data_IF_720569492391
#
_entry.id   IF_720569492391
#
_cell.length_a   1.000
_cell.length_b   1.000
_cell.length_c   1.000
_cell.angle_alpha   90.00
_cell.angle_beta   90.00
_cell.angle_gamma   90.00
#
_symmetry.space_group_name_H-M   'P 1'
#
loop_
_entity.id
_entity.type
_entity.pdbx_description
1 polymer ?
#
# COMPACT_ATOMS: atom_id res chain seq x y z
N UNK A 1 -54.01 5.60 33.44
CA UNK A 1 -53.25 4.54 33.33
C UNK A 1 -52.95 4.03 31.77
N UNK A 2 -52.08 4.08 31.26
CA UNK A 2 -50.96 3.97 31.62
C UNK A 2 -50.15 4.51 30.43
N UNK A 3 -48.88 5.14 30.69
CA UNK A 3 -48.21 6.23 29.34
C UNK A 3 -47.42 5.32 28.43
N UNK A 4 -47.55 5.93 27.18
CA UNK A 4 -46.55 5.63 26.01
C UNK A 4 -45.34 5.57 26.03
N UNK A 5 -44.43 4.79 26.08
CA UNK A 5 -43.00 4.39 25.68
C UNK A 5 -42.43 4.21 24.48
N UNK A 6 -42.12 5.63 23.68
CA UNK A 6 -41.70 5.55 22.27
C UNK A 6 -39.95 5.21 22.23
N UNK A 7 -39.44 4.43 22.30
CA UNK A 7 -38.24 4.46 21.72
C UNK A 7 -37.69 4.61 20.25
N UNK A 8 -36.70 5.70 20.36
CA UNK A 8 -36.26 6.61 19.04
C UNK A 8 -35.20 6.25 18.90
N UNK A 9 -34.93 5.09 18.07
CA UNK A 9 -33.95 4.04 17.55
C UNK A 9 -32.76 5.42 16.81
N UNK A 10 -31.86 6.52 17.35
CA UNK A 10 -30.90 7.01 16.24
C UNK A 10 -30.00 6.36 15.62
N UNK A 11 -30.47 5.63 14.76
CA UNK A 11 -28.99 5.05 13.90
C UNK A 11 -28.63 6.06 13.38
N UNK A 12 -26.95 6.59 13.52
CA UNK A 12 -26.10 7.46 13.35
C UNK A 12 -25.67 6.96 12.41
N UNK A 13 -26.62 7.35 10.61
CA UNK A 13 -25.82 7.23 9.49
C UNK A 13 -24.94 8.06 9.43
N UNK A 14 -23.52 7.24 9.31
CA UNK A 14 -22.13 8.24 9.12
C UNK A 14 -22.21 8.79 7.50
N UNK A 15 -22.43 10.03 6.60
CA UNK A 15 -21.72 10.02 5.90
C UNK A 15 -20.97 8.99 4.98
N UNK A 16 -21.07 8.30 4.17
CA UNK A 16 -20.36 7.54 3.19
C UNK A 16 -19.54 8.50 2.52
N UNK A 17 -19.67 9.64 2.14
CA UNK A 17 -18.66 10.42 1.43
C UNK A 17 -17.27 10.54 1.99
N UNK A 18 -17.27 10.23 2.51
CA UNK A 18 -15.72 10.03 2.73
C UNK A 18 -14.58 8.83 2.05
N UNK A 19 -14.99 7.91 1.54
CA UNK A 19 -14.68 6.79 0.95
C UNK A 19 -14.59 7.31 -0.20
N UNK A 20 -15.11 8.40 -1.19
CA UNK A 20 -14.78 8.41 -2.21
C UNK A 20 -13.57 9.62 -2.76
N UNK A 21 -12.22 9.77 -1.90
CA UNK A 21 -11.05 10.01 -1.72
C UNK A 21 -9.99 9.06 -2.46
N UNK A 22 -9.71 9.70 -3.74
CA UNK A 22 -8.08 8.83 -4.47
C UNK A 22 -6.92 8.81 -3.44
N UNK A 23 -6.61 7.55 -2.96
CA UNK A 23 -5.39 7.34 -2.20
C UNK A 23 -4.39 6.26 -2.99
N UNK A 24 -3.30 6.29 -1.82
CA UNK A 24 -2.31 5.34 -2.07
C UNK A 24 -2.02 4.37 -0.94
N UNK A 25 -2.23 3.21 -1.82
CA UNK A 25 -2.41 1.88 -1.28
C UNK A 25 -1.72 0.78 -1.55
N UNK A 26 -1.67 -0.16 -1.08
CA UNK A 26 -1.39 -1.65 -1.46
C UNK A 26 -2.24 -1.68 -3.23
N UNK A 27 -1.99 -2.32 -3.78
CA UNK A 27 -2.69 -2.91 -4.77
C UNK A 27 -4.16 -4.30 -4.77
N UNK A 28 -4.61 -4.38 -6.28
CA UNK A 28 -5.31 -5.81 -5.44
C UNK A 28 -4.31 -6.64 -5.45
N UNK A 29 -5.05 -7.76 -5.08
CA UNK A 29 -4.84 -8.91 -4.59
C UNK A 29 -3.73 -10.10 -5.39
N UNK A 30 -4.07 -9.34 -7.07
CA UNK A 30 -3.23 -10.07 -7.90
C UNK A 30 -1.88 -9.10 -8.59
N UNK A 31 -1.59 -8.02 -7.70
CA UNK A 31 -0.79 -6.71 -7.54
C UNK A 31 -0.09 -6.61 -6.05
N UNK A 32 -0.14 -7.65 -5.72
CA UNK A 32 0.45 -7.83 -4.23
C UNK A 32 1.73 -7.36 -4.00
N UNK A 33 1.97 -6.55 -2.67
CA UNK A 33 3.37 -5.40 -2.90
C UNK A 33 3.77 -4.45 -3.95
N UNK A 34 2.53 -4.46 -4.24
CA UNK A 34 2.95 -2.78 -5.79
C UNK A 34 1.88 -2.17 -5.35
N UNK A 35 2.45 -0.78 -5.19
CA UNK A 35 1.71 0.77 -4.61
C UNK A 35 0.91 0.89 -5.65
N UNK A 36 0.03 1.09 -5.29
CA UNK A 36 -0.99 1.86 -6.39
C UNK A 36 -1.53 3.11 -5.61
N UNK A 37 -2.20 4.02 -6.89
CA UNK A 37 -3.05 5.30 -6.59
C UNK A 37 -4.83 4.43 -7.22
N UNK A 38 -5.29 4.78 -6.12
CA UNK A 38 -6.89 4.47 -6.96
C UNK A 38 -8.00 5.24 -6.41
N UNK A 39 -8.99 5.00 -6.94
CA UNK A 39 -10.41 6.04 -6.28
C UNK A 39 -11.50 4.74 -6.17
N UNK A 40 -12.07 4.33 -5.53
CA UNK A 40 -13.28 3.35 -5.50
C UNK A 40 -14.29 4.28 -6.42
N UNK A 41 -15.63 3.52 -6.99
CA UNK A 41 -16.85 3.78 -7.64
C UNK A 41 -17.96 4.76 -6.35
N UNK A 42 -18.44 5.40 -6.80
CA UNK A 42 -19.54 5.87 -5.71
C UNK A 42 -20.12 4.66 -5.13
N UNK A 43 -20.62 3.52 -5.86
CA UNK A 43 -21.39 2.50 -5.17
C UNK A 43 -20.38 0.88 -4.45
N UNK A 44 -19.02 1.56 -4.37
CA UNK A 44 -18.22 0.58 -3.62
C UNK A 44 -17.93 -0.22 -4.46
N UNK A 45 -18.36 -0.72 -5.74
CA UNK A 45 -18.51 -2.35 -6.38
C UNK A 45 -17.23 -2.36 -7.05
N UNK A 46 -16.23 -1.19 -7.33
CA UNK A 46 -15.05 -1.40 -8.10
C UNK A 46 -14.42 0.00 -7.99
N UNK A 47 -13.40 -0.56 -8.73
CA UNK A 47 -11.80 0.19 -8.72
C UNK A 47 -11.17 0.72 -9.92
N UNK A 48 -10.70 2.09 -10.24
CA UNK A 48 -9.74 2.14 -10.98
C UNK A 48 -8.53 2.53 -10.29
N UNK A 49 -7.36 2.28 -10.97
CA UNK A 49 -5.91 2.24 -10.36
C UNK A 49 -5.06 2.61 -10.95
N UNK A 50 -4.16 3.39 -11.04
CA UNK A 50 -2.80 3.25 -11.61
C UNK A 50 -1.78 3.07 -10.60
N UNK A 51 -0.74 2.46 -11.28
CA UNK A 51 0.34 1.85 -10.72
C UNK A 51 1.84 2.20 -11.68
N UNK A 52 2.66 1.76 -10.68
CA UNK A 52 4.32 1.59 -11.44
C UNK A 52 4.68 0.07 -11.94
N UNK A 53 4.76 -0.83 -12.98
CA UNK A 53 5.13 -1.68 -13.13
C UNK A 53 6.22 -1.57 -14.22
N UNK A 54 7.32 -2.17 -14.09
CA UNK A 54 8.62 -2.37 -14.79
C UNK A 54 9.42 -0.58 -15.09
N UNK A 55 8.94 0.57 -14.68
CA UNK A 55 9.17 1.47 -14.78
C UNK A 55 7.78 2.44 -15.78
N UNK A 56 6.89 1.55 -15.72
CA UNK A 56 5.79 2.21 -16.65
C UNK A 56 4.56 1.90 -16.29
N UNK A 57 3.56 3.18 -16.39
CA UNK A 57 2.47 3.12 -15.58
C UNK A 57 1.84 1.80 -16.45
N UNK A 58 0.63 1.42 -15.03
CA UNK A 58 -0.21 0.67 -15.69
C UNK A 58 -1.61 1.27 -15.28
N UNK A 59 -2.55 0.89 -15.84
CA UNK A 59 -3.79 1.44 -15.63
C UNK A 59 -4.08 -0.16 -14.82
N UNK A 60 -5.08 -0.03 -13.87
CA UNK A 60 -6.14 -1.32 -13.87
C UNK A 60 -7.18 -0.93 -13.33
N UNK A 61 -8.16 -1.97 -13.26
CA UNK A 61 -10.01 -1.55 -13.20
C UNK A 61 -10.62 -2.90 -12.84
N UNK A 62 -10.85 -2.75 -11.15
CA UNK A 62 -11.64 -3.80 -10.63
C UNK A 62 -13.09 -3.91 -10.60
N UNK A 63 -13.76 -5.25 -10.67
CA UNK A 63 -15.32 -5.07 -10.25
C UNK A 63 -16.14 -5.08 -11.08
N UNK A 64 -16.11 -5.35 -12.60
CA UNK A 64 -16.40 -5.31 -13.89
C UNK A 64 -16.64 -7.01 -14.26
N UNK A 65 -17.30 -7.58 -13.50
CA UNK A 65 -17.17 -9.18 -13.44
C UNK A 65 -18.81 -9.95 -14.31
N UNK A 66 -19.50 -8.99 -14.64
CA UNK A 66 -20.61 -9.68 -14.64
C UNK A 66 -21.16 -10.22 -15.39
N UNK A 67 -20.55 -10.20 -17.00
CA UNK A 67 -20.84 -11.17 -18.00
C UNK A 67 -19.73 -11.73 -18.90
N UNK A 68 -19.10 -12.33 -18.53
CA UNK A 68 -18.40 -13.05 -19.72
C UNK A 68 -17.17 -13.97 -19.01
N UNK A 69 -17.33 -14.83 -17.94
CA UNK A 69 -16.77 -16.03 -17.81
C UNK A 69 -16.00 -16.41 -19.24
N UNK A 70 -14.30 -16.81 -18.80
CA UNK A 70 -13.92 -17.40 -20.07
C UNK A 70 -11.99 -17.15 -19.55
N UNK A 71 -11.51 -17.66 -20.62
CA UNK A 71 -9.73 -17.21 -20.56
C UNK A 71 -9.46 -15.91 -20.31
N UNK A 72 -8.74 -15.77 -19.77
CA UNK A 72 -7.86 -14.47 -20.51
C UNK A 72 -7.56 -14.37 -21.67
N UNK A 73 -7.76 -12.74 -22.06
CA UNK A 73 -7.93 -12.38 -23.28
C UNK A 73 -7.39 -11.07 -23.99
N UNK A 74 -6.92 -10.34 -24.86
CA UNK A 74 -6.69 -9.14 -25.62
C UNK A 74 -7.74 -8.45 -25.55
N UNK A 75 -8.38 -7.37 -24.85
CA UNK A 75 -9.74 -6.99 -25.09
C UNK A 75 -9.43 -5.17 -24.71
N UNK A 76 -10.28 -3.99 -24.53
CA UNK A 76 -9.98 -2.93 -24.62
C UNK A 76 -11.48 -2.55 -23.95
N UNK A 77 -11.06 -1.43 -22.63
CA UNK A 77 -12.58 -0.28 -22.35
C UNK A 77 -11.79 0.96 -22.33
N UNK A 78 -12.65 1.33 -22.02
CA UNK A 78 -12.61 3.01 -21.81
C UNK A 78 -13.12 3.68 -20.93
N UNK A 79 -11.85 4.79 -20.43
CA UNK A 79 -11.40 5.36 -19.24
C UNK A 79 -12.63 6.62 -19.94
N UNK A 80 -13.51 7.22 -19.69
CA UNK A 80 -14.12 9.12 -19.69
C UNK A 80 -13.50 9.52 -18.47
N UNK A 81 -12.76 10.74 -18.59
CA UNK A 81 -12.52 11.56 -17.71
C UNK A 81 -13.16 12.99 -18.03
N UNK A 82 -14.55 13.76 -17.24
CA UNK A 82 -15.20 14.95 -17.54
C UNK A 82 -15.47 14.82 -19.25
N UNK A 83 -16.20 13.72 -19.49
CA UNK A 83 -16.74 13.54 -20.95
C UNK A 83 -15.44 13.06 -21.93
N UNK A 84 -14.13 13.58 -21.76
CA UNK A 84 -13.70 12.66 -23.14
C UNK A 84 -12.60 11.32 -23.04
N UNK A 85 -13.36 10.67 -23.74
CA UNK A 85 -12.97 9.11 -23.81
C UNK A 85 -11.58 8.75 -23.62
N UNK A 86 -10.86 7.82 -23.07
CA UNK A 86 -9.71 7.35 -23.84
C UNK A 86 -9.75 5.91 -23.94
N UNK A 87 -8.97 5.04 -24.97
CA UNK A 87 -9.25 3.94 -25.36
C UNK A 87 -8.09 3.46 -24.31
N UNK A 88 -8.37 2.05 -23.56
CA UNK A 88 -7.48 1.54 -23.12
C UNK A 88 -7.30 -0.01 -23.58
N UNK A 89 -6.38 -0.45 -24.03
CA UNK A 89 -6.21 -1.86 -24.63
C UNK A 89 -5.03 -2.39 -23.34
N UNK A 90 -5.54 -4.20 -23.44
CA UNK A 90 -4.80 -4.87 -22.07
C UNK A 90 -5.25 -6.07 -21.80
N UNK A 91 -4.84 -6.64 -21.02
CA UNK A 91 -5.17 -7.68 -20.67
C UNK A 91 -6.48 -8.14 -19.71
N UNK A 92 -7.51 -8.71 -20.12
CA UNK A 92 -8.86 -8.79 -19.20
C UNK A 92 -8.71 -10.06 -19.03
N UNK A 93 -8.80 -10.59 -16.91
CA UNK A 93 -9.25 -11.64 -16.38
C UNK A 93 -10.34 -12.04 -15.79
N UNK A 94 -11.09 -12.25 -16.72
CA UNK A 94 -12.59 -11.98 -16.26
C UNK A 94 -12.97 -12.90 -14.93
N UNK A 95 -12.04 -14.06 -14.88
CA UNK A 95 -12.90 -14.72 -13.38
C UNK A 95 -12.68 -13.87 -12.19
N UNK A 96 -11.67 -12.34 -12.09
CA UNK A 96 -10.97 -11.17 -11.12
C UNK A 96 -12.09 -10.33 -11.58
N UNK A 97 -12.78 -10.52 -12.66
CA UNK A 97 -13.11 -9.02 -12.97
C UNK A 97 -12.25 -8.40 -13.30
N UNK A 98 -10.80 -8.07 -13.45
CA UNK A 98 -10.17 -7.20 -13.74
C UNK A 98 -9.54 -7.23 -14.99
N UNK A 99 -9.40 -5.84 -15.47
CA UNK A 99 -8.93 -5.36 -16.55
C UNK A 99 -7.84 -4.30 -16.48
N UNK A 100 -6.90 -4.98 -17.61
CA UNK A 100 -5.89 -3.78 -17.31
C UNK A 100 -4.92 -3.66 -18.69
N UNK A 101 -3.82 -2.04 -18.92
CA UNK A 101 -3.88 -1.93 -19.71
C UNK A 101 -2.54 -0.30 -19.54
N UNK A 102 -1.72 -0.32 -20.51
CA UNK A 102 -0.85 0.66 -20.50
C UNK A 102 -1.66 2.12 -20.74
N UNK A 103 -1.94 2.94 -19.79
CA UNK A 103 -3.00 4.21 -20.62
C UNK A 103 -2.05 5.02 -21.06
N UNK A 104 -2.40 5.97 -22.02
CA UNK A 104 -2.01 6.91 -22.67
C UNK A 104 -1.76 7.84 -21.67
N UNK A 105 -0.42 8.76 -21.98
CA UNK A 105 -0.04 10.17 -21.20
C UNK A 105 -1.47 11.00 -21.15
N UNK A 106 -1.90 11.28 -21.92
CA UNK A 106 -3.19 12.38 -22.56
C UNK A 106 -4.34 11.68 -21.04
N UNK A 107 -4.31 10.25 -20.59
CA UNK A 107 -5.59 9.66 -20.09
C UNK A 107 -4.47 10.43 -18.20
N UNK A 108 -3.40 9.72 -18.32
CA UNK A 108 -2.49 10.11 -16.69
C UNK A 108 -3.02 11.19 -16.69
N UNK A 109 -2.76 12.63 -17.50
CA UNK A 109 -2.97 13.81 -17.39
C UNK A 109 -4.10 14.50 -16.96
N UNK A 110 -5.70 13.66 -17.58
CA UNK A 110 -6.79 13.58 -17.31
C UNK A 110 -7.27 13.67 -16.03
N UNK A 111 -6.90 12.50 -15.67
CA UNK A 111 -7.33 11.21 -14.13
C UNK A 111 -6.40 12.37 -12.97
N UNK A 112 -5.46 13.43 -13.56
CA UNK A 112 -4.86 14.30 -12.68
C UNK A 112 -5.62 15.63 -12.55
N UNK A 113 -6.08 15.85 -13.51
CA UNK A 113 -6.52 17.37 -13.72
C UNK A 113 -8.36 17.51 -13.37
N UNK A 114 -8.75 15.97 -13.77
CA UNK A 114 -10.02 15.80 -13.80
C UNK A 114 -11.05 16.02 -12.47
N UNK A 115 -12.61 16.24 -12.92
CA UNK A 115 -12.85 15.91 -11.29
C UNK A 115 -13.68 14.90 -11.44
N UNK A 116 -14.18 14.04 -12.13
CA UNK A 116 -15.00 12.57 -12.78
C UNK A 116 -14.38 11.94 -13.64
N UNK A 117 -13.83 10.33 -13.28
CA UNK A 117 -13.53 9.52 -14.37
C UNK A 117 -14.88 8.63 -14.54
N UNK A 118 -15.31 7.63 -15.32
CA UNK A 118 -16.12 6.83 -15.85
C UNK A 118 -15.88 5.52 -15.96
N UNK A 119 -15.63 4.28 -15.80
CA UNK A 119 -15.10 3.17 -16.58
C UNK A 119 -16.19 2.59 -17.57
N UNK A 120 -16.00 2.23 -18.69
CA UNK A 120 -16.59 2.15 -19.74
C UNK A 120 -16.40 0.56 -20.55
N UNK A 121 -16.70 -0.67 -19.51
CA UNK A 121 -16.33 -1.89 -20.29
C UNK A 121 -17.56 -2.03 -20.76
N UNK A 122 -17.08 -2.93 -22.29
CA UNK A 122 -18.28 -3.46 -23.12
C UNK A 122 -19.10 -4.31 -22.86
N UNK A 123 -20.28 -3.97 -23.02
CA UNK A 123 -21.52 -4.80 -21.81
C UNK A 123 -21.71 -4.91 -20.74
N UNK A 124 -20.92 -3.99 -19.89
CA UNK A 124 -21.40 -3.69 -18.31
C UNK A 124 -21.98 -1.94 -18.36
N UNK A 125 -22.39 -1.65 -17.01
CA UNK A 125 -22.99 -0.58 -16.81
C UNK A 125 -21.51 0.25 -16.31
N UNK A 126 -21.99 1.94 -16.82
CA UNK A 126 -20.82 2.51 -16.54
C UNK A 126 -20.77 3.10 -15.17
N UNK A 127 -19.95 2.75 -14.59
CA UNK A 127 -19.83 3.12 -12.94
C UNK A 127 -19.17 4.59 -12.84
N UNK A 128 -18.98 5.84 -11.76
CA UNK A 128 -18.58 6.42 -11.80
C UNK A 128 -17.42 6.50 -10.95
N UNK A 129 -16.43 7.02 -10.55
CA UNK A 129 -14.68 7.27 -9.58
C UNK A 129 -15.08 9.00 -9.56
N UNK A 130 -14.66 8.99 -8.30
CA UNK A 130 -14.43 10.57 -7.87
C UNK A 130 -13.31 10.84 -8.10
N UNK A 131 -12.68 11.76 -9.24
CA UNK A 131 -11.20 12.20 -8.56
C UNK A 131 -10.89 13.15 -7.85
N UNK A 132 -11.48 13.39 -6.66
CA UNK A 132 -11.09 13.88 -5.67
C UNK A 132 -9.35 13.50 -5.22
N UNK A 133 -8.17 14.52 -4.79
CA UNK A 133 -7.22 13.91 -4.19
C UNK A 133 -6.34 13.03 -5.61
N UNK A 134 -7.22 12.65 -7.12
CA UNK A 134 -6.08 12.15 -7.97
C UNK A 134 -4.93 12.11 -7.77
N UNK A 135 -4.88 13.52 -8.29
CA UNK A 135 -3.70 14.52 -8.26
C UNK A 135 -2.10 14.15 -8.12
N UNK A 136 -2.56 14.41 -6.38
CA UNK A 136 -1.44 14.10 -5.64
C UNK A 136 -1.11 12.47 -5.51
N UNK A 137 -2.45 11.66 -5.30
CA UNK A 137 -2.07 10.18 -5.22
C UNK A 137 -1.29 9.31 -6.33
N UNK A 138 -1.58 9.75 -7.68
CA UNK A 138 -1.06 9.75 -9.08
C UNK A 138 0.40 10.16 -9.16
N UNK A 139 0.30 11.05 -8.67
CA UNK A 139 1.83 11.62 -8.77
C UNK A 139 2.79 11.04 -7.91
N UNK A 140 2.18 10.73 -6.72
CA UNK A 140 3.00 10.02 -5.36
C UNK A 140 4.10 8.79 -6.46
N UNK A 141 2.58 7.82 -6.59
CA UNK A 141 2.77 6.58 -7.06
C UNK A 141 3.90 6.73 -8.32
N UNK A 142 3.60 7.51 -9.97
CA UNK A 142 4.22 7.36 -10.74
C UNK A 142 5.58 8.54 -10.62
N UNK A 143 5.82 8.80 -9.68
CA UNK A 143 6.78 9.63 -9.86
C UNK A 143 8.37 9.30 -9.60
N UNK A 144 7.80 7.55 -9.28
CA UNK A 144 8.70 6.63 -9.45
C UNK A 144 8.75 5.85 -10.80
N UNK A 145 7.67 5.88 -11.32
CA UNK A 145 7.78 5.43 -13.59
C UNK A 145 8.36 6.79 -14.02
N UNK A 146 9.84 6.27 -14.56
CA UNK A 146 10.30 6.89 -15.52
C UNK A 146 11.79 7.37 -15.16
N UNK A 147 12.25 6.78 -14.37
CA UNK A 147 13.83 6.74 -13.92
C UNK A 147 14.19 5.84 -15.16
N UNK A 148 14.86 5.63 -16.00
CA UNK A 148 15.66 4.65 -16.17
C UNK A 148 16.66 4.64 -15.31
N UNK A 149 16.70 4.45 -13.85
CA UNK A 149 16.89 3.86 -13.13
C UNK A 149 16.24 2.54 -12.59
N UNK A 150 17.16 1.24 -13.41
CA UNK A 150 16.83 0.25 -13.33
C UNK A 150 16.98 0.16 -11.99
N UNK A 151 15.82 -0.84 -11.26
CA UNK A 151 15.27 -0.85 -9.53
C UNK A 151 16.58 -0.87 -9.55
N UNK A 152 17.47 0.01 -8.78
CA UNK A 152 18.66 0.37 -8.17
C UNK A 152 19.10 -1.65 -7.72
N UNK A 153 19.98 -1.71 -8.36
CA UNK A 153 20.50 -2.99 -8.48
C UNK A 153 21.49 -2.87 -7.91
N UNK A 154 21.36 -2.48 -6.75
CA UNK A 154 22.43 -3.01 -5.44
C UNK A 154 22.13 -4.36 -5.71
N UNK A 155 23.18 -5.17 -5.78
CA UNK A 155 23.48 -6.73 -5.19
C UNK A 155 22.23 -6.92 -3.99
N UNK A 156 21.17 -6.83 -4.94
CA UNK A 156 20.24 -7.72 -3.95
C UNK A 156 20.85 -9.42 -4.65
N UNK A 157 21.52 -10.08 -3.75
CA UNK A 157 22.28 -11.20 -4.67
C UNK A 157 20.86 -12.25 -4.31
N UNK A 158 19.65 -12.06 -3.91
CA UNK A 158 18.97 -12.82 -3.82
C UNK A 158 17.80 -12.19 -4.74
N UNK A 159 17.27 -12.11 -5.45
CA UNK A 159 15.47 -11.68 -6.17
C UNK A 159 14.36 -11.85 -5.56
N UNK A 160 14.57 -11.25 -4.51
CA UNK A 160 13.54 -11.14 -3.67
C UNK A 160 12.72 -10.03 -4.04
N UNK A 161 11.55 -9.84 -3.96
CA UNK A 161 10.73 -8.14 -4.17
C UNK A 161 10.76 -7.62 -3.07
N UNK A 162 11.16 -6.30 -2.79
CA UNK A 162 11.19 -5.80 -1.59
C UNK A 162 9.92 -5.09 -1.18
N UNK A 163 9.23 -5.12 -0.37
CA UNK A 163 7.99 -4.74 -0.31
C UNK A 163 8.06 -3.37 0.08
N UNK A 164 8.63 -2.88 0.84
CA UNK A 164 8.67 -1.33 1.33
C UNK A 164 9.45 -0.71 0.11
N UNK A 165 9.86 -0.98 -0.73
CA UNK A 165 10.71 -0.89 -1.31
C UNK A 165 10.07 0.85 -2.22
N UNK A 166 9.22 1.15 -2.56
CA UNK A 166 8.48 2.45 -2.85
C UNK A 166 8.25 3.21 -1.65
N UNK A 167 8.21 2.88 -0.61
CA UNK A 167 8.31 3.74 0.70
C UNK A 167 9.54 4.63 0.87
N UNK A 168 10.59 3.21 0.73
CA UNK A 168 12.24 3.91 0.46
C UNK A 168 12.53 4.80 -0.34
N UNK A 169 12.18 3.94 -1.45
CA UNK A 169 12.23 5.37 -2.86
C UNK A 169 11.39 6.76 -2.68
N UNK A 170 10.91 6.59 -2.27
CA UNK A 170 10.00 8.20 -1.64
C UNK A 170 10.97 9.05 -0.72
N UNK A 171 11.34 8.18 0.01
CA UNK A 171 11.95 8.98 1.40
C UNK A 171 13.51 9.53 1.49
N UNK A 172 13.85 8.45 0.46
CA UNK A 172 15.08 8.51 -0.56
C UNK A 172 15.25 9.34 -1.16
N UNK A 173 14.59 10.01 -2.10
CA UNK A 173 14.35 10.72 -3.12
C UNK A 173 14.37 10.23 -4.23
N UNK A 174 14.25 8.82 -4.38
CA UNK A 174 15.62 8.02 -5.47
C UNK A 174 15.98 6.89 -5.15
N UNK A 175 17.16 6.32 -5.65
CA UNK A 175 17.89 5.45 -5.46
C UNK A 175 17.93 4.92 -4.09
N UNK A 176 18.27 3.98 -3.70
CA UNK A 176 18.96 3.14 -2.44
C UNK A 176 19.07 1.87 -2.72
N UNK A 177 19.84 1.25 -1.55
CA UNK A 177 20.35 -0.12 -1.27
C UNK A 177 19.61 -0.36 0.39
N UNK A 178 19.11 -1.42 0.38
CA UNK A 178 18.92 -2.05 1.83
C UNK A 178 19.67 -3.36 1.86
N UNK A 179 20.63 -3.82 3.10
CA UNK A 179 20.93 -4.62 3.83
C UNK A 179 19.92 -5.47 4.04
N UNK A 180 21.11 -6.55 4.29
CA UNK A 180 20.35 -8.23 4.25
C UNK A 180 19.75 -8.01 5.81
N UNK A 181 18.57 -8.74 5.64
CA UNK A 181 17.79 -8.90 7.00
C UNK A 181 17.17 -7.23 7.14
N UNK A 182 17.51 -6.67 6.50
CA UNK A 182 16.90 -5.30 7.20
C UNK A 182 14.94 -5.10 6.63
N UNK A 183 14.25 -5.63 5.66
CA UNK A 183 13.53 -6.24 5.36
C UNK A 183 13.04 -7.92 5.93
N UNK A 184 11.93 -8.00 6.91
CA UNK A 184 11.78 -9.01 7.25
C UNK A 184 10.51 -9.43 7.37
N UNK A 185 10.09 -10.74 7.11
CA UNK A 185 8.40 -11.21 6.95
C UNK A 185 8.18 -12.67 7.90
N UNK A 186 7.26 -12.39 8.16
CA UNK A 186 6.38 -12.94 9.37
C UNK A 186 5.07 -13.05 10.01
N UNK A 187 4.42 -14.06 10.50
CA UNK A 187 2.90 -13.97 10.73
C UNK A 187 2.86 -13.27 12.25
N UNK A 188 2.60 -11.56 12.36
CA UNK A 188 3.14 -11.36 14.00
C UNK A 188 1.44 -10.96 13.91
N UNK A 189 0.43 -10.48 13.67
CA UNK A 189 -1.17 -10.88 13.50
C UNK A 189 -1.74 -11.88 14.29
N UNK A 190 -1.31 -12.95 13.40
CA UNK A 190 -1.85 -13.98 13.73
C UNK A 190 -2.99 -14.64 12.62
N UNK A 191 -3.35 -14.29 11.84
CA UNK A 191 -3.61 -14.34 10.17
C UNK A 191 -2.71 -15.11 9.41
N UNK A 192 -3.13 -15.70 8.58
CA UNK A 192 -2.15 -16.85 7.81
C UNK A 192 -1.83 -16.01 6.30
N UNK A 193 -1.56 -14.51 6.09
CA UNK A 193 -1.46 -13.59 5.52
C UNK A 193 0.36 -13.37 6.36
N UNK A 194 0.73 -13.01 5.31
CA UNK A 194 3.01 -12.66 5.78
C UNK A 194 2.58 -11.02 6.06
N UNK A 195 3.09 -10.70 7.22
CA UNK A 195 3.36 -9.43 7.55
C UNK A 195 5.09 -9.31 7.15
N UNK A 196 4.84 -7.51 7.19
CA UNK A 196 6.61 -7.27 6.51
C UNK A 196 6.83 -6.27 7.72
N UNK A 197 8.08 -6.27 7.94
CA UNK A 197 8.91 -5.44 9.18
C UNK A 197 10.41 -5.04 8.42
N UNK A 198 10.17 -4.05 8.64
CA UNK A 198 11.81 -2.73 8.24
C UNK A 198 12.37 -2.31 8.79
N UNK A 199 13.85 -2.77 9.13
CA UNK A 199 14.75 -1.53 9.85
C UNK A 199 14.83 -0.85 9.11
N UNK A 200 14.67 0.74 9.50
CA UNK A 200 15.41 1.82 8.83
C UNK A 200 16.93 1.70 8.68
N UNK A 201 17.67 1.14 9.66
CA UNK A 201 18.84 1.20 10.87
C UNK A 201 19.66 0.31 9.09
N UNK A 202 19.48 -0.56 8.45
CA UNK A 202 19.57 -1.35 7.21
C UNK A 202 19.48 -0.66 5.73
N UNK A 203 18.44 0.64 6.00
CA UNK A 203 18.35 1.47 4.25
C UNK A 203 19.78 2.49 4.42
N UNK A 204 20.28 2.90 3.26
CA UNK A 204 21.14 3.71 2.67
C UNK A 204 20.55 4.27 1.41
N UNK A 205 20.01 6.01 1.48
CA UNK A 205 20.12 6.31 0.47
C UNK A 205 21.12 6.60 -0.32
N UNK A 206 21.13 7.01 -1.77
CA UNK A 206 22.15 7.29 -2.77
C UNK A 206 22.47 8.50 -2.36
N UNK A 207 21.20 9.69 -1.96
CA UNK A 207 21.28 11.01 -1.49
C UNK A 207 21.64 10.91 -0.34
N UNK A 208 23.15 11.23 0.17
CA UNK A 208 23.80 11.52 1.48
C UNK A 208 23.31 12.70 2.44
N UNK A 209 22.80 13.73 1.36
CA UNK A 209 21.58 14.40 2.23
C UNK A 209 20.32 13.93 3.20
N UNK A 210 20.15 12.77 2.70
CA UNK A 210 19.02 12.28 3.79
C UNK A 210 19.90 11.61 4.84
N UNK A 211 21.07 11.26 5.15
CA UNK A 211 21.25 10.29 6.36
C UNK A 211 21.13 8.93 6.35
N UNK A 212 21.65 7.93 7.57
CA UNK A 212 21.38 7.14 7.32
C UNK A 212 20.02 6.69 7.62
N UNK A 213 19.34 5.89 7.07
CA UNK A 213 17.88 5.14 7.62
C UNK A 213 17.02 6.39 6.63
N UNK A 214 17.48 7.39 5.86
CA UNK A 214 16.40 8.72 5.32
C UNK A 214 16.02 9.51 6.46
N UNK A 215 16.73 9.23 7.40
CA UNK A 215 16.61 10.48 8.78
C UNK A 215 15.61 9.86 10.04
N UNK A 216 15.25 8.58 9.62
CA UNK A 216 14.51 7.71 10.16
C UNK A 216 15.56 6.98 11.57
N UNK A 217 16.42 7.30 11.33
CA UNK A 217 17.72 6.60 12.32
C UNK A 217 18.54 7.81 13.28
N UNK A 218 18.48 8.00 14.68
CA UNK A 218 19.07 8.97 14.80
C UNK A 218 20.27 8.34 15.95
N UNK A 219 20.90 9.29 16.82
CA UNK A 219 21.73 8.77 17.92
C UNK A 219 21.66 7.77 18.48
N UNK A 220 20.23 7.48 18.82
CA UNK A 220 19.86 6.68 20.12
C UNK A 220 19.22 5.19 19.56
N UNK A 221 17.91 5.75 18.25
CA UNK A 221 18.03 4.67 17.85
C UNK A 221 17.43 4.68 16.40
N UNK A 222 16.89 3.63 16.02
CA UNK A 222 15.78 3.61 14.85
C UNK A 222 14.11 3.31 14.77
N UNK A 223 13.88 3.88 13.51
CA UNK A 223 11.97 3.42 13.25
C UNK A 223 12.38 2.16 12.80
N UNK A 224 11.50 1.34 13.52
CA UNK A 224 11.18 0.05 12.15
C UNK A 224 10.01 0.13 12.13
N UNK A 225 9.90 0.14 10.40
CA UNK A 225 8.33 -0.10 10.14
C UNK A 225 7.61 -1.31 10.31
N UNK A 226 6.20 -1.59 10.38
CA UNK A 226 5.61 -2.86 10.39
C UNK A 226 4.20 -2.48 9.43
N UNK A 227 4.31 -3.59 8.55
CA UNK A 227 2.78 -3.32 7.65
C UNK A 227 2.02 -4.58 7.75
N UNK A 228 1.00 -4.40 8.59
CA UNK A 228 -0.07 -5.63 8.43
C UNK A 228 -0.42 -5.88 7.76
N UNK A 229 -0.61 -7.17 6.60
CA UNK A 229 -1.61 -6.97 5.04
C UNK A 229 -2.76 -7.36 5.15
N UNK A 230 -3.13 -8.20 5.54
CA UNK A 230 -4.49 -8.68 6.06
C UNK A 230 -5.44 -7.00 6.50
N UNK A 231 -4.84 -6.33 7.51
CA UNK A 231 -6.04 -5.70 7.88
C UNK A 231 -5.34 -3.98 7.58
N UNK A 232 -4.38 -4.10 6.57
CA UNK A 232 -4.13 -3.21 5.62
C UNK A 232 -3.42 -1.62 6.41
N UNK A 233 -3.02 -2.19 7.96
CA UNK A 233 -2.36 -1.34 8.80
C UNK A 233 -1.16 -1.06 8.86
N UNK A 234 -0.38 0.07 9.28
CA UNK A 234 0.81 -0.27 9.69
C UNK A 234 1.01 0.68 11.05
N UNK A 235 2.42 0.36 11.61
CA UNK A 235 2.82 0.75 12.67
C UNK A 235 4.23 0.85 12.76
N UNK A 236 4.65 2.11 13.46
CA UNK A 236 5.86 2.46 13.89
C UNK A 236 6.26 1.92 15.20
N UNK A 237 7.69 1.51 15.59
CA UNK A 237 8.06 1.66 16.90
C UNK A 237 9.38 1.86 17.37
N UNK A 238 9.99 2.20 17.76
CA UNK A 238 11.42 2.92 17.67
C UNK A 238 12.64 1.72 18.69
N UNK A 239 13.72 1.15 18.46
CA UNK A 239 14.55 0.45 18.23
C UNK A 239 15.59 0.32 17.28
N UNK A 240 16.30 -0.90 17.66
CA UNK A 240 17.66 -1.44 16.19
C UNK A 240 17.37 -2.54 16.55
N UNK A 241 17.99 -3.39 15.62
CA UNK A 241 18.31 -4.74 15.47
C UNK A 241 16.99 -5.77 15.68
N UNK A 242 15.66 -5.86 14.83
CA UNK A 242 14.79 -5.82 14.85
C UNK A 242 14.74 -7.80 14.76
N UNK A 243 14.32 -8.44 15.15
CA UNK A 243 14.49 -9.64 15.09
C UNK A 243 12.73 -10.35 15.11
N UNK A 244 12.45 -11.60 14.17
CA UNK A 244 11.34 -11.78 14.42
C UNK A 244 11.64 -12.97 14.83
N UNK A 245 11.32 -13.29 16.53
CA UNK A 245 10.99 -14.89 17.36
C UNK A 245 9.81 -15.41 17.01
N UNK A 246 9.65 -16.82 16.87
CA UNK A 246 8.90 -17.65 17.42
C UNK A 246 8.66 -18.34 18.42
N UNK A 247 6.78 -18.02 18.47
CA UNK A 247 5.85 -18.49 19.29
C UNK A 247 5.60 -19.71 19.18
N UNK A 248 4.42 -19.94 20.26
CA UNK A 248 3.23 -21.39 19.80
C UNK A 248 2.73 -21.14 18.77
N UNK A 249 1.82 -22.35 18.21
CA UNK A 249 1.36 -22.13 16.87
C UNK A 249 2.07 -21.28 15.42
N UNK A 250 3.24 -21.16 15.93
CA UNK A 250 3.42 -20.56 14.69
C UNK A 250 3.68 -19.32 14.35
N UNK A 251 2.75 -18.16 15.13
CA UNK A 251 3.11 -17.09 15.54
C UNK A 251 4.35 -16.53 15.79
N UNK A 252 4.48 -15.28 15.25
CA UNK A 252 5.95 -14.46 15.66
C UNK A 252 5.74 -13.50 16.76
N UNK A 253 6.96 -13.58 16.82
CA UNK A 253 6.96 -11.66 18.26
C UNK A 253 7.84 -11.14 17.42
N UNK A 254 7.75 -9.73 17.40
CA UNK A 254 9.26 -8.82 16.85
C UNK A 254 10.21 -8.70 18.34
N UNK A 255 11.04 -8.87 18.14
CA UNK A 255 11.96 -8.04 19.24
C UNK A 255 12.63 -7.18 18.72
N UNK A 256 13.07 -6.29 19.67
CA UNK A 256 13.66 -4.95 19.16
C UNK A 256 14.80 -4.70 20.38
N UNK A 257 16.01 -4.50 20.23
CA UNK A 257 16.58 -3.96 21.08
C UNK A 257 16.74 -2.13 21.36
N UNK A 258 16.74 -1.73 22.54
CA UNK A 258 16.45 -0.16 23.16
C UNK A 258 17.70 0.10 24.07
N UNK A 259 17.96 1.00 24.33
CA UNK A 259 18.64 1.33 25.43
C UNK A 259 18.10 3.05 25.90
N UNK A 260 18.67 3.35 27.13
CA UNK A 260 18.72 4.55 27.87
C UNK A 260 17.24 4.05 28.79
N UNK A 261 16.78 5.48 28.61
CA UNK A 261 15.82 5.47 30.35
C UNK A 261 14.44 4.61 29.94
N UNK A 262 13.99 3.84 28.31
CA UNK A 262 13.32 2.82 28.57
C UNK A 262 13.68 1.33 29.50
N UNK A 263 15.17 1.41 29.12
CA UNK A 263 15.68 0.05 30.26
C UNK A 263 16.10 0.51 31.66
N UNK A 264 15.60 1.40 32.01
CA UNK A 264 15.94 1.78 33.31
C UNK A 264 17.17 2.48 33.65
N UNK A 265 17.71 3.19 32.65
CA UNK A 265 19.11 4.25 32.67
C UNK A 265 19.87 4.43 31.29
N UNK A 266 20.58 5.20 31.41
CA UNK A 266 20.97 6.09 30.58
C UNK A 266 21.87 5.22 29.72
N UNK A 267 23.23 4.17 30.16
CA UNK A 267 23.70 3.16 29.56
C UNK A 267 23.41 1.69 30.02
N UNK A 268 21.70 1.81 29.81
CA UNK A 268 21.45 0.44 30.11
C UNK A 268 21.14 -0.28 28.51
N UNK A 269 20.91 -1.35 28.08
CA UNK A 269 20.51 -2.00 27.00
C UNK A 269 19.26 -2.80 27.04
N UNK A 270 18.20 -3.08 26.55
CA UNK A 270 17.59 -4.16 26.91
C UNK A 270 16.77 -4.55 25.76
N UNK A 271 16.36 -5.54 25.46
CA UNK A 271 15.32 -6.03 24.81
C UNK A 271 14.05 -6.06 25.03
N UNK A 272 13.26 -5.37 23.95
CA UNK A 272 11.43 -5.36 23.77
C UNK A 272 10.85 -5.89 23.03
N UNK A 273 10.18 -6.86 23.49
CA UNK A 273 9.12 -8.27 22.66
C UNK A 273 7.92 -7.14 22.65
N UNK A 274 7.25 -7.20 21.26
CA UNK A 274 6.58 -6.77 20.67
C UNK A 274 5.48 -7.93 20.83
N UNK A 275 4.02 -8.21 21.16
CA UNK A 275 3.22 -9.08 20.31
C UNK A 275 2.20 -8.60 20.25
N UNK A 276 0.96 -9.09 19.34
CA UNK A 276 -0.25 -8.74 18.31
C UNK A 276 -1.51 -8.95 19.70
N UNK A 277 -1.83 -7.76 20.30
CA UNK A 277 -3.28 -8.07 20.99
C UNK A 277 -4.59 -7.89 20.59
N UNK A 278 -4.37 -7.83 19.30
CA UNK A 278 -5.82 -8.17 18.32
C UNK A 278 -6.13 -6.59 17.57
N UNK A 279 -5.10 -5.45 17.87
CA UNK A 279 -5.15 -4.26 17.14
C UNK A 279 -3.83 -3.36 16.46
N UNK A 280 -2.83 -3.88 17.28
CA UNK A 280 -1.37 -3.44 17.71
C UNK A 280 -0.31 -4.40 18.14
N UNK A 281 0.76 -4.03 17.72
CA UNK A 281 2.22 -4.49 18.22
C UNK A 281 2.14 -3.75 19.52
N UNK A 282 1.83 -4.42 21.19
CA UNK A 282 2.61 -4.17 22.33
C UNK A 282 3.58 -4.11 22.69
N UNK A 283 4.39 -3.78 23.61
CA UNK A 283 5.41 -4.52 24.58
C UNK A 283 5.20 -5.74 25.70
N UNK A 284 5.58 -6.52 25.75
CA UNK A 284 5.52 -7.42 26.63
C UNK A 284 6.52 -7.21 27.81
N UNK A 285 6.48 -6.97 28.73
CA UNK A 285 7.31 -6.84 30.05
C UNK A 285 7.82 -8.28 30.59
#
# INVERSE_FOLDING_TARGET
>A
MSRFLALILFLSVVPQSLLAQWRVGPGSELYDGTVSAFGVTERGVGALALMCREGKPLLWTQGWALAKAGPDRQESFSVIVDGQSFPVSGLHLPEEGLWTGAPPDALIAALRAGSRAVVAVPGETQVGVSLRGSSRAITEVLDGCGGGVSPATGPSEAGGIVYFGQLIATQCGGGYSIADGAEMTGRLDGDETPDFVLDWGGVTCDDRSKGRGAGFCGAALCTIEIAFTETQSRQQVLGVNPELVDRAFGMKALKTTTQGATCGGAAQVCDVIWVWNGAKLEPVE
#
